data_IF_540483587719
#
_entry.id   IF_540483587719
#
_cell.length_a   1.000
_cell.length_b   1.000
_cell.length_c   1.000
_cell.angle_alpha   90.00
_cell.angle_beta   90.00
_cell.angle_gamma   90.00
#
_symmetry.space_group_name_H-M   'P 1'
#
loop_
_entity.id
_entity.type
_entity.pdbx_description
1 polymer ?
#
# COMPACT_ATOMS: atom_id res chain seq x y z
N UNK A 1 -8.51 6.64 8.17
CA UNK A 1 -7.42 6.37 8.46
C UNK A 1 -6.80 7.97 9.08
N UNK A 2 -5.43 7.68 10.00
CA UNK A 2 -5.23 9.01 10.85
C UNK A 2 -4.36 9.85 10.29
N UNK A 3 -4.46 11.40 9.78
CA UNK A 3 -3.30 11.66 9.14
C UNK A 3 -2.14 11.87 10.15
N UNK A 4 -1.19 11.69 9.58
CA UNK A 4 0.64 11.80 9.63
C UNK A 4 1.59 12.73 9.71
N UNK A 5 2.53 12.99 9.80
CA UNK A 5 3.58 13.52 9.12
C UNK A 5 4.45 12.97 8.95
N UNK A 6 4.67 13.06 7.03
CA UNK A 6 6.07 12.76 6.70
C UNK A 6 7.17 12.22 7.34
N UNK A 7 7.63 11.34 7.28
CA UNK A 7 8.86 11.17 7.85
C UNK A 7 10.20 11.45 7.24
N UNK A 8 10.05 11.96 6.12
CA UNK A 8 11.71 12.86 5.54
C UNK A 8 10.92 13.51 4.32
N UNK A 9 11.32 14.36 3.36
CA UNK A 9 11.16 15.12 2.54
C UNK A 9 10.96 14.35 0.94
N UNK A 10 10.93 13.29 0.91
CA UNK A 10 10.75 12.22 -0.35
C UNK A 10 9.26 12.00 0.36
N UNK A 11 8.82 11.37 1.29
CA UNK A 11 7.70 11.37 1.20
C UNK A 11 6.47 12.81 1.98
N UNK A 12 6.94 13.48 1.69
CA UNK A 12 6.42 15.12 2.15
C UNK A 12 6.05 15.08 0.52
N UNK A 13 6.56 15.02 -0.37
CA UNK A 13 6.96 15.18 -2.05
C UNK A 13 5.93 14.22 -2.80
N UNK A 14 5.81 12.70 -1.94
CA UNK A 14 4.89 12.21 -2.06
C UNK A 14 3.75 12.14 -1.71
N UNK A 15 3.57 13.06 -0.63
CA UNK A 15 2.09 12.78 -0.25
C UNK A 15 1.45 13.64 -1.19
N UNK A 16 2.24 15.00 -1.84
CA UNK A 16 1.49 16.29 -2.32
C UNK A 16 1.67 15.45 -3.63
N UNK A 17 2.47 15.17 -4.46
CA UNK A 17 2.19 14.14 -5.63
C UNK A 17 0.93 13.41 -5.62
N UNK A 18 0.45 12.46 -4.35
CA UNK A 18 -0.40 11.40 -4.26
C UNK A 18 -1.62 12.77 -4.39
N UNK A 19 -1.92 13.75 -3.23
CA UNK A 19 -3.05 14.67 -3.22
C UNK A 19 -3.75 14.93 -4.69
N UNK A 20 -2.45 15.59 -4.98
CA UNK A 20 -2.97 16.25 -6.33
C UNK A 20 -3.52 15.24 -7.34
N UNK A 21 -2.84 13.94 -7.90
CA UNK A 21 -3.36 12.75 -8.09
C UNK A 21 -4.40 12.32 -8.43
N UNK A 22 -5.03 11.99 -6.86
CA UNK A 22 -6.16 11.64 -6.45
C UNK A 22 -7.23 12.74 -6.87
N UNK A 23 -6.82 13.75 -6.35
CA UNK A 23 -8.05 14.55 -6.78
C UNK A 23 -8.50 14.58 -8.45
N UNK A 24 -7.37 14.40 -9.39
CA UNK A 24 -7.24 14.60 -10.65
C UNK A 24 -7.74 13.37 -11.24
N UNK A 25 -7.59 12.06 -10.60
CA UNK A 25 -8.55 11.09 -11.14
C UNK A 25 -9.76 10.55 -10.73
N UNK A 26 -11.17 10.39 -11.84
CA UNK A 26 -12.70 9.91 -11.25
C UNK A 26 -12.27 8.49 -10.60
N UNK A 27 -11.50 7.79 -10.70
CA UNK A 27 -11.42 6.67 -10.05
C UNK A 27 -9.98 6.30 -9.70
N UNK A 28 -9.70 6.35 -8.38
CA UNK A 28 -7.83 6.67 -8.52
C UNK A 28 -7.70 5.05 -8.29
N UNK A 29 -8.21 4.18 -7.85
CA UNK A 29 -7.85 3.08 -7.57
C UNK A 29 -8.26 2.02 -8.14
N UNK A 30 -8.66 2.38 -9.63
CA UNK A 30 -8.71 1.26 -10.75
C UNK A 30 -7.63 1.57 -11.83
N UNK A 31 -6.73 0.41 -11.98
CA UNK A 31 -6.31 -0.14 -13.03
C UNK A 31 -6.50 -0.12 -14.32
N UNK A 32 -7.68 -0.61 -14.08
CA UNK A 32 -8.26 -0.17 -15.80
C UNK A 32 -8.81 0.93 -16.29
N UNK A 33 -8.96 1.82 -15.68
CA UNK A 33 -9.41 3.67 -15.48
C UNK A 33 -8.59 4.27 -16.05
N UNK A 34 -7.17 3.89 -15.18
CA UNK A 34 -6.03 4.43 -15.14
C UNK A 34 -4.63 3.99 -15.18
N UNK A 35 -3.79 4.85 -15.91
CA UNK A 35 -1.93 3.88 -15.96
C UNK A 35 -2.17 4.89 -14.62
N UNK A 36 -2.13 5.66 -13.80
CA UNK A 36 -1.93 6.08 -13.01
C UNK A 36 -3.22 5.67 -11.69
N UNK A 37 -2.79 5.03 -10.82
CA UNK A 37 -3.66 4.41 -10.06
C UNK A 37 -3.13 4.48 -8.46
N UNK A 38 -3.89 4.15 -7.46
CA UNK A 38 -3.38 3.52 -5.97
C UNK A 38 -2.78 2.47 -5.86
N UNK A 39 -2.13 2.18 -5.35
CA UNK A 39 -2.38 0.68 -4.67
C UNK A 39 -2.17 0.23 -3.29
N UNK A 40 -2.05 -0.60 -2.78
CA UNK A 40 -2.00 -0.59 -1.04
C UNK A 40 -1.16 -1.76 -0.70
N UNK A 41 0.15 -2.03 0.28
CA UNK A 41 1.03 -2.75 0.49
C UNK A 41 0.93 -2.63 1.83
N UNK A 42 1.30 -3.67 2.80
CA UNK A 42 1.08 -3.83 4.32
C UNK A 42 2.80 -4.29 4.03
N UNK A 43 3.48 -3.61 5.53
CA UNK A 43 4.65 -4.28 6.01
C UNK A 43 4.30 -5.46 7.30
N UNK A 44 4.55 -6.23 6.67
CA UNK A 44 4.03 -7.62 7.45
C UNK A 44 5.54 -7.97 8.36
N UNK A 45 5.23 -8.34 9.91
CA UNK A 45 5.92 -8.47 10.87
C UNK A 45 5.98 -9.54 11.90
N UNK A 46 6.72 -10.10 12.24
CA UNK A 46 6.49 -11.29 13.48
C UNK A 46 6.32 -10.23 14.39
N UNK A 47 5.78 -11.54 15.75
CA UNK A 47 5.15 -11.04 16.84
C UNK A 47 5.75 -10.49 17.47
N UNK A 48 6.97 -10.64 17.92
CA UNK A 48 8.22 -10.29 18.29
C UNK A 48 8.51 -8.85 17.64
N UNK A 49 8.20 -8.37 16.69
CA UNK A 49 8.71 -7.38 16.00
C UNK A 49 10.01 -7.12 15.09
N UNK A 50 10.62 -8.29 15.25
CA UNK A 50 12.36 -8.26 15.41
C UNK A 50 12.20 -8.39 13.75
N UNK A 51 11.45 -9.03 12.91
CA UNK A 51 11.67 -9.06 11.71
C UNK A 51 10.79 -8.96 10.95
N UNK A 52 10.57 -8.45 9.82
CA UNK A 52 10.11 -8.49 8.17
C UNK A 52 10.08 -9.41 7.43
N UNK A 53 8.92 -9.05 6.81
CA UNK A 53 8.40 -9.94 5.68
C UNK A 53 8.42 -10.08 4.09
N UNK A 54 9.48 -10.29 3.18
CA UNK A 54 9.58 -9.45 1.75
C UNK A 54 9.41 -10.48 1.02
N UNK A 55 9.40 -10.39 0.01
CA UNK A 55 9.07 -11.64 -1.53
C UNK A 55 9.42 -10.75 -2.50
N UNK A 56 10.43 -11.67 -3.04
CA UNK A 56 11.02 -11.32 -4.54
C UNK A 56 9.72 -11.30 -5.69
N UNK A 57 9.89 -10.36 -5.84
CA UNK A 57 8.86 -9.59 -6.82
C UNK A 57 9.07 -10.13 -8.34
N UNK A 58 8.83 -11.18 -8.94
CA UNK A 58 9.19 -11.72 -10.74
C UNK A 58 9.75 -10.12 -11.47
N UNK A 59 8.49 -9.57 -11.57
CA UNK A 59 8.74 -8.71 -12.48
C UNK A 59 9.47 -6.99 -12.71
N UNK A 60 9.62 -7.44 -11.35
CA UNK A 60 10.66 -6.08 -11.16
C UNK A 60 12.17 -6.42 -10.45
N UNK A 61 12.09 -7.88 -10.19
CA UNK A 61 13.40 -8.35 -9.61
C UNK A 61 14.03 -7.87 -8.30
N UNK A 62 13.27 -7.86 -7.47
CA UNK A 62 13.46 -6.95 -6.26
C UNK A 62 12.30 -7.58 -4.95
N UNK A 63 13.20 -7.30 -3.68
CA UNK A 63 12.64 -7.58 -2.67
C UNK A 63 11.50 -6.31 -2.43
N UNK A 64 10.11 -6.55 -1.70
CA UNK A 64 9.27 -5.90 -1.25
C UNK A 64 7.97 -6.58 -0.75
N UNK A 65 7.59 -5.23 0.03
CA UNK A 65 6.84 -5.50 0.95
C UNK A 65 5.42 -6.49 0.06
N UNK A 66 4.76 -7.07 0.77
CA UNK A 66 3.17 -7.60 0.25
C UNK A 66 2.21 -6.64 -0.22
N UNK A 67 2.12 -6.46 -1.61
CA UNK A 67 0.57 -5.62 -1.89
C UNK A 67 0.03 -5.81 -3.35
N UNK A 68 -0.63 -4.82 -3.45
CA UNK A 68 -0.95 -5.06 -4.93
C UNK A 68 -2.66 -3.86 -5.06
N UNK A 69 -3.35 -4.43 -6.07
CA UNK A 69 -4.23 -3.38 -6.53
C UNK A 69 -5.41 -3.67 -5.37
N UNK A 70 -5.99 -2.06 -5.48
CA UNK A 70 -7.14 -2.36 -4.69
C UNK A 70 -8.46 -2.48 -5.44
N UNK A 71 -9.38 -4.04 -4.86
CA UNK A 71 -10.38 -4.06 -5.86
C UNK A 71 -11.55 -3.16 -5.47
N UNK A 72 -12.37 -3.01 -6.46
CA UNK A 72 -13.66 -2.25 -6.68
C UNK A 72 -14.44 -2.49 -5.13
N UNK A 73 -14.71 -1.20 -4.90
CA UNK A 73 -15.48 -1.40 -3.21
C UNK A 73 -14.52 -1.70 -1.77
N UNK A 74 -13.56 -2.09 -2.20
CA UNK A 74 -12.25 -2.16 -1.20
C UNK A 74 -11.66 -1.33 -0.44
N UNK A 75 -11.28 -0.91 1.36
CA UNK A 75 -10.73 -0.16 1.32
C UNK A 75 -8.90 -0.62 1.41
N UNK A 76 -8.33 0.70 0.86
CA UNK A 76 -7.27 0.27 1.37
C UNK A 76 -6.31 -0.24 1.97
N UNK A 77 -6.58 -0.22 3.14
CA UNK A 77 -5.76 -1.17 4.40
C UNK A 77 -6.78 -3.09 4.55
N UNK A 78 -8.02 -3.07 3.93
CA UNK A 78 -8.48 -4.21 3.40
C UNK A 78 -7.74 -4.88 2.41
N UNK A 79 -7.58 -4.12 1.48
CA UNK A 79 -6.30 -4.46 0.29
C UNK A 79 -5.12 -4.94 0.19
N UNK A 80 -4.50 -4.69 1.32
CA UNK A 80 -2.93 -4.37 1.95
C UNK A 80 -3.20 -5.65 2.70
N UNK A 81 -4.10 -6.16 3.58
CA UNK A 81 -3.83 -7.63 4.29
C UNK A 81 -4.21 -8.54 3.53
N UNK A 82 -5.75 -8.43 2.48
CA UNK A 82 -5.68 -9.28 1.64
C UNK A 82 -4.45 -9.90 0.63
N UNK A 83 -3.48 -8.69 0.21
CA UNK A 83 -2.78 -9.08 -0.69
C UNK A 83 -1.73 -9.70 0.04
N UNK A 84 -1.57 -9.17 1.28
CA UNK A 84 -0.48 -10.21 2.52
C UNK A 84 -0.81 -11.57 2.64
N UNK A 85 -2.20 -12.23 3.00
CA UNK A 85 -2.75 -13.15 3.10
C UNK A 85 -2.39 -14.00 1.94
N UNK A 86 -2.91 -13.35 0.64
CA UNK A 86 -2.79 -14.11 -0.66
C UNK A 86 -1.47 -14.53 -0.62
N UNK A 87 -0.27 -13.41 -1.04
CA UNK A 87 0.94 -13.45 -1.28
C UNK A 87 1.92 -14.36 -0.44
N UNK A 88 1.57 -14.47 0.99
CA UNK A 88 2.60 -15.52 1.77
C UNK A 88 1.93 -16.35 2.22
N UNK A 89 0.76 -16.81 1.97
CA UNK A 89 0.11 -17.97 2.85
C UNK A 89 -0.36 -17.75 4.13
N UNK A 90 0.33 -16.75 4.65
CA UNK A 90 0.10 -16.80 6.09
C UNK A 90 -1.20 -15.68 6.79
N UNK A 91 -1.56 -16.52 8.00
CA UNK A 91 -2.82 -15.50 8.71
C UNK A 91 -2.83 -14.62 9.03
N UNK A 92 -2.38 -13.20 8.20
CA UNK A 92 -2.03 -12.29 8.85
C UNK A 92 -2.83 -11.13 9.32
N UNK A 93 -2.51 -10.41 10.02
CA UNK A 93 -4.15 -9.78 11.33
C UNK A 93 -3.03 -8.20 11.02
N UNK A 94 -4.18 -7.29 11.34
CA UNK A 94 -4.27 -5.53 11.33
C UNK A 94 -3.89 -5.72 12.88
N UNK A 95 -2.52 -4.90 13.09
CA UNK A 95 -1.90 -4.49 14.42
C UNK A 95 -2.37 -2.91 14.75
N UNK A 96 -2.48 -3.36 15.98
CA UNK A 96 -3.29 -1.86 16.45
C UNK A 96 -4.48 -2.11 16.64
N UNK A 97 -5.04 -0.98 17.68
CA UNK A 97 -6.53 -0.79 17.71
C UNK A 97 -6.99 0.18 16.43
N UNK A 98 -7.95 -0.55 15.76
CA UNK A 98 -9.00 0.24 14.26
C UNK A 98 -9.76 1.22 15.31
N UNK A 99 -9.10 2.57 14.68
CA UNK A 99 -9.92 3.74 15.42
C UNK A 99 -11.00 3.78 14.00
N UNK A 100 -12.30 4.74 14.84
CA UNK A 100 -13.15 5.12 13.28
C UNK A 100 -12.79 5.13 12.13
N UNK A 101 -11.31 5.55 11.90
CA UNK A 101 -10.97 6.23 10.73
C UNK A 101 -10.44 4.95 10.05
N UNK A 102 -9.93 4.01 10.80
CA UNK A 102 -9.67 2.81 10.19
C UNK A 102 -7.72 2.67 10.79
N UNK A 103 -6.94 1.69 10.80
CA UNK A 103 -5.78 1.52 11.07
C UNK A 103 -4.95 3.08 10.13
N UNK A 104 -3.39 3.14 10.88
CA UNK A 104 -2.73 3.86 10.96
C UNK A 104 -2.01 4.11 9.67
N UNK A 105 -1.96 4.82 9.10
CA UNK A 105 -1.09 4.64 7.71
C UNK A 105 0.72 5.03 8.16
N UNK A 106 1.30 4.15 7.15
CA UNK A 106 2.37 4.13 7.73
C UNK A 106 3.40 4.87 6.58
N UNK A 107 3.08 4.46 5.38
CA UNK A 107 3.63 5.40 4.48
C UNK A 107 3.29 5.56 3.34
N UNK A 108 3.80 6.74 2.87
CA UNK A 108 3.22 7.04 0.85
C UNK A 108 4.19 7.28 0.41
N UNK A 109 4.27 6.56 -1.23
CA UNK A 109 5.16 6.95 -1.74
C UNK A 109 4.32 6.68 -3.54
N UNK A 110 5.24 7.58 -3.97
CA UNK A 110 4.50 7.58 -5.36
C UNK A 110 5.56 7.38 -6.27
N UNK A 111 5.44 6.60 -7.26
CA UNK A 111 6.95 5.67 -8.01
C UNK A 111 6.23 4.79 -9.57
N UNK A 112 7.51 5.05 -10.42
CA UNK A 112 6.73 3.86 -11.51
C UNK A 112 6.33 2.36 -11.53
N UNK A 113 5.50 2.07 -11.95
CA UNK A 113 5.09 0.38 -12.49
C UNK A 113 6.22 -0.06 -13.13
N UNK A 114 6.12 -1.77 -12.91
CA UNK A 114 6.46 -2.62 -14.00
C UNK A 114 6.53 -2.25 -15.45
N UNK A 115 7.32 -1.92 -16.20
CA UNK A 115 7.42 -1.64 -17.90
C UNK A 115 5.97 -3.04 -18.56
N UNK A 116 5.70 -2.33 -19.22
CA UNK A 116 4.23 -2.91 -19.87
C UNK A 116 2.88 -3.36 -18.98
N UNK A 117 2.70 -2.80 -17.74
CA UNK A 117 1.81 -2.72 -17.18
C UNK A 117 0.64 -1.72 -17.24
#
# INVERSE_FOLDING_TARGET
MVARRPVDARERDSVASFLRLYDALEQPFSEQANKVHVTASAIVVTDDRRRVLLHLHKRMNMWLQPGGHIDAGELPWSAALREACEETGLPAQLVGPAGEDGPQLLHVDVHGGPKGH
#
